data_IF_674866393912
#
_entry.id   IF_674866393912
#
_cell.length_a   1.000
_cell.length_b   1.000
_cell.length_c   1.000
_cell.angle_alpha   90.00
_cell.angle_beta   90.00
_cell.angle_gamma   90.00
#
_symmetry.space_group_name_H-M   'P 1'
#
loop_
_entity.id
_entity.type
_entity.pdbx_description
1 polymer ?
#
# COMPACT_ATOMS: atom_id res chain seq x y z
N UNK A 1 18.84 -11.53 13.38
CA UNK A 1 17.89 -10.33 13.48
C UNK A 1 18.54 -9.14 13.21
N UNK A 2 19.13 -8.56 12.18
CA UNK A 2 20.30 -7.14 12.15
C UNK A 2 19.90 -6.31 12.99
N UNK A 3 20.85 -6.06 14.22
CA UNK A 3 20.33 -4.77 14.92
C UNK A 3 20.05 -3.08 14.28
N UNK A 4 20.89 -3.29 12.86
CA UNK A 4 20.72 -1.89 12.26
C UNK A 4 19.40 -1.66 11.59
N UNK A 5 18.74 -2.94 11.12
CA UNK A 5 17.46 -2.99 10.85
C UNK A 5 16.32 -2.45 11.72
N UNK A 6 16.25 -2.93 13.31
CA UNK A 6 15.44 -2.62 14.03
C UNK A 6 16.11 -0.87 14.60
N UNK A 7 17.00 -0.62 14.73
CA UNK A 7 17.34 0.70 14.72
C UNK A 7 16.59 1.68 13.30
N UNK A 8 16.79 1.70 12.39
CA UNK A 8 16.32 2.10 11.74
C UNK A 8 14.91 2.03 11.29
N UNK A 9 14.81 1.05 11.50
CA UNK A 9 12.81 0.97 11.81
C UNK A 9 12.40 1.78 12.73
N UNK A 10 12.91 1.92 13.93
CA UNK A 10 12.25 2.51 14.75
C UNK A 10 12.65 4.10 14.70
N UNK A 11 13.54 4.08 14.29
CA UNK A 11 14.22 5.78 13.57
C UNK A 11 12.95 6.78 12.15
N UNK A 12 12.83 5.56 11.43
CA UNK A 12 11.97 5.59 10.38
C UNK A 12 10.46 5.39 10.70
N UNK A 13 10.22 4.66 11.71
CA UNK A 13 8.38 5.13 12.27
C UNK A 13 8.61 6.51 12.90
N UNK A 14 9.44 6.60 13.92
CA UNK A 14 9.86 8.18 14.47
C UNK A 14 9.37 8.70 13.66
N UNK A 15 10.57 9.34 12.88
CA UNK A 15 10.22 10.19 11.81
C UNK A 15 9.64 10.18 10.86
N UNK A 16 8.03 9.13 10.23
CA UNK A 16 7.12 9.02 9.73
C UNK A 16 5.95 9.27 10.89
N UNK A 17 5.35 9.60 12.19
CA UNK A 17 4.69 10.23 12.73
C UNK A 17 4.81 11.51 13.39
N UNK A 18 6.31 12.00 13.55
CA UNK A 18 6.53 12.87 14.12
C UNK A 18 6.66 14.36 13.05
N UNK A 19 6.91 14.05 12.05
CA UNK A 19 7.06 15.35 10.42
C UNK A 19 5.69 16.07 10.35
N UNK A 20 4.91 15.41 10.48
CA UNK A 20 3.33 15.44 10.00
C UNK A 20 2.50 16.33 10.87
N UNK A 21 2.79 15.80 12.11
CA UNK A 21 1.88 16.32 13.31
C UNK A 21 2.64 17.28 13.21
N UNK A 22 3.95 17.97 13.40
CA UNK A 22 5.10 19.02 13.80
C UNK A 22 4.77 20.12 12.49
N UNK A 23 4.44 19.73 11.23
CA UNK A 23 4.14 20.26 10.13
C UNK A 23 2.53 20.89 10.45
N UNK A 24 1.83 20.29 10.79
CA UNK A 24 0.30 20.65 11.16
C UNK A 24 0.14 21.52 12.28
N UNK A 25 1.04 21.51 13.42
CA UNK A 25 1.05 22.68 14.42
C UNK A 25 1.92 23.90 13.87
N UNK A 26 2.82 23.54 13.17
CA UNK A 26 3.35 24.95 12.62
C UNK A 26 3.08 25.61 11.56
N UNK A 27 2.24 24.97 10.56
CA UNK A 27 1.38 25.85 9.63
C UNK A 27 0.76 26.91 9.64
N UNK A 28 0.62 27.67 9.09
CA UNK A 28 -0.25 28.81 9.09
C UNK A 28 -1.88 28.23 9.02
N UNK A 29 -2.92 28.44 9.40
CA UNK A 29 -3.95 27.83 9.02
C UNK A 29 -4.42 28.13 8.08
N UNK A 30 -4.55 28.98 7.10
CA UNK A 30 -4.76 29.14 5.64
C UNK A 30 -4.14 28.05 4.39
N UNK A 31 -3.22 28.02 4.97
CA UNK A 31 -2.20 27.00 4.17
C UNK A 31 -2.10 25.47 4.46
N UNK A 32 -2.73 24.81 6.10
CA UNK A 32 -2.81 23.77 6.59
C UNK A 32 -3.34 22.89 5.72
N UNK A 33 -4.36 23.18 5.39
CA UNK A 33 -4.96 21.93 4.05
C UNK A 33 -4.02 21.88 2.90
N UNK A 34 -3.72 22.33 2.19
CA UNK A 34 -2.87 22.13 1.26
C UNK A 34 -1.46 21.86 1.19
N UNK A 35 -0.80 21.96 2.68
CA UNK A 35 0.65 21.03 2.69
C UNK A 35 0.27 19.80 3.20
N UNK A 36 -0.88 19.55 3.81
CA UNK A 36 -1.64 18.43 3.75
C UNK A 36 -1.56 17.26 2.66
N UNK A 37 -2.10 17.90 2.02
CA UNK A 37 -2.76 17.26 0.33
C UNK A 37 -1.71 17.25 -0.61
N UNK A 38 -0.14 18.52 -0.19
CA UNK A 38 1.28 17.76 -0.89
C UNK A 38 1.70 16.86 -0.55
N UNK A 39 1.73 17.07 0.71
CA UNK A 39 2.50 16.02 1.53
C UNK A 39 1.69 13.58 1.39
N UNK A 40 0.46 14.20 1.34
CA UNK A 40 -0.28 13.56 0.62
C UNK A 40 0.00 12.37 -0.29
N UNK A 41 0.40 13.45 -1.46
CA UNK A 41 0.60 13.68 -3.20
C UNK A 41 2.02 12.78 -3.38
N UNK A 42 2.76 13.33 -2.60
CA UNK A 42 4.09 13.12 -2.63
C UNK A 42 4.44 11.24 -1.91
N UNK A 43 3.83 11.08 -1.05
CA UNK A 43 3.97 9.79 -0.49
C UNK A 43 3.35 8.94 -1.40
N UNK A 44 1.85 8.86 -1.53
CA UNK A 44 1.23 8.31 -2.91
C UNK A 44 2.25 7.61 -4.23
N UNK A 45 2.73 9.15 -4.51
CA UNK A 45 3.54 9.35 -5.70
C UNK A 45 4.86 8.19 -5.54
N UNK A 46 5.49 8.25 -3.93
CA UNK A 46 6.63 7.72 -3.87
C UNK A 46 6.51 6.03 -3.91
N UNK A 47 5.40 5.89 -3.05
CA UNK A 47 4.91 4.39 -3.09
C UNK A 47 4.26 4.05 -4.80
N UNK A 48 3.60 4.71 -5.49
CA UNK A 48 3.57 3.99 -7.05
C UNK A 48 5.01 4.11 -7.72
N UNK A 49 5.85 4.75 -7.53
CA UNK A 49 7.37 4.52 -8.43
C UNK A 49 7.86 2.91 -7.63
N UNK A 50 7.98 3.05 -6.06
CA UNK A 50 8.02 1.97 -5.91
C UNK A 50 7.44 0.49 -6.27
N UNK A 51 6.75 0.66 -6.35
CA UNK A 51 5.69 -0.77 -6.88
C UNK A 51 6.12 -1.04 -8.21
N UNK A 52 5.98 -0.04 -9.13
CA UNK A 52 6.87 0.07 -10.44
C UNK A 52 7.90 -0.79 -10.69
N UNK A 53 9.00 -0.25 -9.39
CA UNK A 53 10.44 -0.99 -9.41
C UNK A 53 10.42 -2.37 -8.93
N UNK A 54 9.65 -2.38 -8.42
CA UNK A 54 9.70 -3.78 -7.19
C UNK A 54 8.47 -4.80 -7.17
N UNK A 55 7.72 -4.68 -7.82
CA UNK A 55 6.71 -5.27 -7.86
C UNK A 55 6.63 -6.38 -9.17
N UNK A 56 7.35 -5.92 -9.94
CA UNK A 56 7.89 -6.58 -11.00
C UNK A 56 8.78 -7.87 -10.56
N UNK A 57 9.88 -7.46 -9.91
CA UNK A 57 10.69 -8.83 -9.24
C UNK A 57 9.80 -9.75 -8.69
N UNK A 58 8.64 -8.96 -7.86
CA UNK A 58 7.88 -9.82 -7.05
C UNK A 58 7.42 -10.96 -7.81
N UNK A 59 6.54 -10.33 -8.69
CA UNK A 59 5.98 -11.14 -9.78
C UNK A 59 6.38 -12.03 -10.83
N UNK A 60 7.58 -11.94 -11.39
CA UNK A 60 8.76 -12.60 -11.94
C UNK A 60 9.19 -14.06 -10.75
N UNK A 61 9.89 -13.64 -9.77
CA UNK A 61 10.41 -14.29 -9.07
C UNK A 61 9.42 -15.07 -7.87
N UNK A 62 8.46 -14.86 -7.29
CA UNK A 62 7.50 -15.03 -6.78
C UNK A 62 6.03 -16.57 -7.00
N UNK A 63 5.82 -15.45 -8.64
CA UNK A 63 4.99 -16.06 -9.54
C UNK A 63 5.29 -16.64 -10.84
N UNK A 64 6.36 -16.74 -10.99
CA UNK A 64 6.62 -17.18 -12.44
C UNK A 64 6.31 -16.42 -13.61
N UNK A 65 5.88 -15.58 -13.62
CA UNK A 65 5.11 -14.65 -14.83
C UNK A 65 6.45 -14.60 -15.83
N UNK A 66 5.91 -14.21 -17.03
CA UNK A 66 6.66 -13.55 -18.08
C UNK A 66 7.58 -12.44 -18.03
N UNK A 67 8.71 -11.55 -18.11
CA UNK A 67 8.92 -10.14 -18.01
C UNK A 67 7.85 -8.98 -18.34
N UNK A 68 7.05 -9.70 -19.31
CA UNK A 68 6.07 -8.56 -20.10
C UNK A 68 5.05 -8.31 -19.20
N UNK A 69 4.14 -9.85 -18.61
CA UNK A 69 3.09 -9.67 -17.92
C UNK A 69 3.21 -9.14 -16.66
N UNK A 70 4.85 -9.29 -16.30
CA UNK A 70 4.73 -8.49 -14.75
C UNK A 70 5.02 -7.39 -14.62
N UNK A 71 5.63 -6.58 -15.66
CA UNK A 71 5.76 -5.44 -16.08
C UNK A 71 4.24 -5.19 -16.39
N UNK A 72 3.76 -5.71 -16.58
CA UNK A 72 2.18 -5.01 -17.20
C UNK A 72 1.48 -5.05 -15.30
N UNK A 73 1.59 -6.49 -15.16
CA UNK A 73 0.46 -6.25 -13.99
C UNK A 73 1.63 -5.23 -12.56
N UNK A 74 2.63 -4.84 -12.65
CA UNK A 74 3.54 -3.65 -11.90
C UNK A 74 2.77 -2.44 -12.04
N UNK A 75 2.69 -2.36 -13.56
CA UNK A 75 1.86 -0.67 -13.70
C UNK A 75 0.52 -0.41 -13.82
N UNK A 76 -0.33 -1.52 -13.75
CA UNK A 76 -1.95 -1.44 -13.23
C UNK A 76 -1.73 -1.94 -11.28
N UNK A 77 -1.07 -2.23 -11.31
CA UNK A 77 -1.10 -2.32 -9.09
C UNK A 77 -0.43 -0.62 -9.09
N UNK A 78 0.08 0.08 -9.64
CA UNK A 78 1.13 1.44 -9.04
C UNK A 78 -0.71 1.88 -9.52
N UNK A 79 -1.02 1.95 -10.78
CA UNK A 79 -2.09 2.86 -11.11
C UNK A 79 -3.46 2.68 -10.23
N UNK A 80 -3.92 1.29 -9.47
CA UNK A 80 -4.67 0.92 -8.73
C UNK A 80 -4.98 1.74 -7.83
N UNK A 81 -3.48 1.82 -7.13
CA UNK A 81 -2.93 1.87 -6.06
C UNK A 81 -3.50 4.08 -5.67
N UNK A 82 -3.24 4.28 -6.39
CA UNK A 82 -3.40 5.85 -7.10
C UNK A 82 -4.42 6.29 -6.57
N UNK A 83 -5.58 5.24 -7.98
CA UNK A 83 -6.94 5.24 -7.90
C UNK A 83 -7.29 5.31 -6.42
N UNK A 84 -7.32 4.33 -6.16
CA UNK A 84 -7.81 4.02 -4.60
C UNK A 84 -7.13 4.90 -3.31
N UNK A 85 -6.19 5.27 -3.55
CA UNK A 85 -5.79 6.20 -2.67
C UNK A 85 -6.48 7.90 -2.73
N UNK A 86 -7.15 8.06 -3.94
CA UNK A 86 -8.05 9.41 -4.52
C UNK A 86 -9.42 8.87 -3.82
N UNK A 87 -9.90 7.67 -3.88
CA UNK A 87 -11.02 7.12 -3.71
C UNK A 87 -11.37 7.18 -2.20
N UNK A 88 -10.10 6.74 -1.65
CA UNK A 88 -10.25 6.84 -0.17
C UNK A 88 -10.19 8.28 0.92
N UNK A 89 -9.99 9.43 0.18
CA UNK A 89 -10.01 10.87 0.37
C UNK A 89 -11.32 10.74 0.82
N UNK A 90 -12.28 10.38 0.26
CA UNK A 90 -14.47 10.53 -0.03
C UNK A 90 -14.73 9.91 0.66
N UNK A 91 -14.27 8.25 0.78
CA UNK A 91 -14.69 7.28 1.82
C UNK A 91 -14.49 7.55 3.45
N UNK A 92 -13.30 7.93 3.31
CA UNK A 92 -13.19 8.34 5.12
C UNK A 92 -13.21 9.44 5.50
N UNK A 93 -14.62 10.59 4.72
CA UNK A 93 -14.94 11.13 5.40
C UNK A 93 -16.48 10.66 5.96
N UNK A 94 -17.04 9.41 5.06
CA UNK A 94 -18.40 9.16 5.18
C UNK A 94 -18.50 7.79 6.57
N UNK A 95 -17.35 7.18 6.28
CA UNK A 95 -17.88 5.84 7.33
C UNK A 95 -16.98 6.17 8.43
N UNK A 96 -16.03 7.01 8.81
CA UNK A 96 -15.05 7.48 10.04
C UNK A 96 -13.68 6.46 9.56
N UNK A 97 -13.17 6.98 10.37
CA UNK A 97 -11.82 6.70 10.66
C UNK A 97 -11.80 5.68 11.18
N UNK A 98 -12.21 5.29 12.60
CA UNK A 98 -11.70 3.90 13.46
C UNK A 98 -12.74 2.66 12.73
N UNK A 99 -13.54 2.48 12.32
CA UNK A 99 -14.30 1.73 11.50
C UNK A 99 -13.40 1.37 10.17
N UNK A 100 -13.35 2.33 9.22
CA UNK A 100 -12.15 2.04 8.04
C UNK A 100 -11.15 1.09 8.37
N UNK A 101 -10.00 1.57 9.49
CA UNK A 101 -9.24 0.99 9.95
C UNK A 101 -8.67 -0.25 10.27
N UNK A 102 -10.20 -0.44 11.49
CA UNK A 102 -10.62 -2.24 11.57
C UNK A 102 -10.78 -2.99 10.35
N UNK A 103 -11.60 -2.64 9.39
CA UNK A 103 -12.37 -3.17 8.38
C UNK A 103 -11.05 -3.33 7.45
N UNK A 104 -10.43 -2.60 7.22
CA UNK A 104 -8.69 -2.40 6.30
C UNK A 104 -7.62 -3.45 6.68
N UNK A 105 -7.63 -3.35 8.12
CA UNK A 105 -6.69 -4.44 8.05
C UNK A 105 -7.10 -5.92 8.47
N UNK A 106 -8.47 -6.87 8.95
CA UNK A 106 -9.35 -7.41 8.78
C UNK A 106 -9.04 -7.80 6.82
N UNK A 107 -9.52 -6.90 6.01
CA UNK A 107 -9.05 -7.06 4.89
C UNK A 107 -7.97 -8.28 4.13
N UNK A 108 -6.65 -7.04 4.65
CA UNK A 108 -5.78 -7.25 4.57
C UNK A 108 -5.40 -8.49 4.96
N UNK A 109 -5.58 -9.10 6.40
CA UNK A 109 -5.24 -10.28 6.94
C UNK A 109 -5.96 -11.76 6.29
N UNK A 110 -7.11 -11.39 5.81
CA UNK A 110 -7.56 -12.25 4.82
C UNK A 110 -6.97 -12.35 3.74
N UNK A 111 -6.96 -10.98 2.98
CA UNK A 111 -5.69 -11.54 1.61
C UNK A 111 -4.19 -11.79 1.76
N UNK A 112 -3.39 -11.66 3.12
CA UNK A 112 -2.35 -12.40 3.05
C UNK A 112 -2.36 -13.55 3.25
N UNK A 113 -3.75 -14.18 4.30
CA UNK A 113 -3.70 -15.72 3.99
C UNK A 113 -3.88 -16.32 3.25
N UNK A 114 -4.85 -15.77 2.22
CA UNK A 114 -5.07 -16.58 0.73
C UNK A 114 -3.91 -15.95 0.00
N UNK A 115 -3.24 -15.32 -0.24
CA UNK A 115 -2.23 -15.14 -1.21
C UNK A 115 -1.34 -16.07 -0.97
N UNK A 116 -0.85 -16.50 0.83
CA UNK A 116 0.08 -17.54 1.61
C UNK A 116 -0.91 -18.74 0.83
N UNK A 117 -1.34 -19.25 0.74
CA UNK A 117 -2.52 -20.57 0.45
C UNK A 117 -2.20 -20.52 -1.13
N UNK A 118 -2.39 -19.75 -1.94
CA UNK A 118 -2.26 -19.95 -2.89
C UNK A 118 -0.75 -19.85 -3.54
N UNK A 119 0.29 -19.40 -3.00
CA UNK A 119 1.70 -19.45 -3.82
C UNK A 119 2.53 -20.85 -3.21
N UNK A 120 1.67 -21.32 -1.67
CA UNK A 120 1.91 -22.61 -1.35
C UNK A 120 1.62 -23.76 -2.40
N UNK A 121 0.64 -23.75 -3.04
CA UNK A 121 0.05 -24.85 -4.28
C UNK A 121 0.68 -24.11 -5.70
N UNK A 122 1.28 -23.09 -5.76
CA UNK A 122 1.53 -22.93 -7.39
C UNK A 122 3.00 -23.47 -7.92
N UNK A 123 2.78 -24.49 -8.61
CA UNK A 123 3.84 -25.65 -9.09
C UNK A 123 3.87 -25.17 -10.70
N UNK A 124 5.07 -25.37 -11.28
CA UNK A 124 4.72 -24.49 -13.10
C UNK A 124 4.36 -25.23 -13.84
N UNK A 125 3.58 -26.71 -13.43
CA UNK A 125 2.43 -27.25 -14.33
C UNK A 125 0.79 -26.31 -13.66
N UNK A 126 0.62 -25.85 -12.70
CA UNK A 126 -0.91 -25.42 -12.15
C UNK A 126 -0.38 -23.96 -11.81
N UNK A 127 -0.40 -23.07 -12.39
CA UNK A 127 -0.52 -21.90 -12.48
C UNK A 127 -2.20 -21.02 -12.31
N UNK A 128 -3.33 -21.68 -11.76
CA UNK A 128 -4.19 -21.36 -11.68
C UNK A 128 -4.15 -20.33 -9.91
N UNK A 129 -3.28 -21.06 -9.32
CA UNK A 129 -3.20 -20.20 -7.82
C UNK A 129 -2.36 -19.00 -7.84
N UNK A 130 -1.58 -19.07 -8.72
CA UNK A 130 -0.65 -17.79 -9.07
C UNK A 130 -1.62 -16.31 -9.98
N UNK A 131 -2.26 -16.97 -10.37
CA UNK A 131 -3.50 -15.82 -11.40
C UNK A 131 -4.27 -15.24 -9.88
N UNK A 132 -4.73 -16.43 -9.09
CA UNK A 132 -5.89 -16.11 -7.33
C UNK A 132 -4.96 -14.95 -6.56
N UNK A 133 -3.67 -15.54 -6.31
CA UNK A 133 -2.67 -14.99 -5.60
C UNK A 133 -2.60 -13.35 -6.36
N UNK A 134 -2.30 -13.22 -7.48
CA UNK A 134 -2.40 -11.71 -8.24
C UNK A 134 -3.68 -10.93 -7.60
N UNK A 135 -4.62 -11.19 -8.47
CA UNK A 135 -6.00 -10.81 -7.75
C UNK A 135 -5.62 -10.28 -6.54
N UNK A 136 -5.91 -10.96 -5.16
CA UNK A 136 -5.35 -10.87 -4.07
C UNK A 136 -4.73 -9.85 -3.74
N UNK A 137 -2.86 -9.42 -4.02
CA UNK A 137 -2.48 -8.55 -4.26
C UNK A 137 -3.15 -7.25 -4.28
N UNK A 138 -3.78 -7.47 -5.65
CA UNK A 138 -4.11 -5.76 -5.69
C UNK A 138 -5.57 -5.49 -4.72
N UNK A 139 -6.27 -6.60 -4.23
CA UNK A 139 -7.29 -6.23 -3.02
C UNK A 139 -6.39 -5.80 -1.78
N UNK A 140 -5.64 -7.04 -1.68
CA UNK A 140 -4.82 -5.91 -0.55
C UNK A 140 -4.69 -4.72 -0.66
N UNK A 141 -3.89 -4.28 -2.18
CA UNK A 141 -3.30 -3.11 -2.04
C UNK A 141 -4.50 -1.85 -1.72
N UNK A 142 -5.70 -2.26 -2.50
CA UNK A 142 -6.76 -1.50 -2.16
C UNK A 142 -7.14 -1.29 -0.98
N UNK A 143 -7.15 -2.05 -0.11
CA UNK A 143 -7.56 -2.15 1.43
C UNK A 143 -6.27 -1.76 2.08
N UNK A 144 -5.20 -1.42 2.01
CA UNK A 144 -4.06 -0.70 2.54
C UNK A 144 -4.35 0.48 2.22
N UNK A 145 -5.04 1.38 1.03
CA UNK A 145 -4.83 2.38 0.26
C UNK A 145 -6.46 2.92 1.10
N UNK A 146 -7.02 2.41 0.97
CA UNK A 146 -8.36 2.99 1.77
C UNK A 146 -8.35 3.14 3.07
N UNK A 147 -7.69 2.08 3.66
CA UNK A 147 -7.76 1.74 5.40
C UNK A 147 -7.05 2.71 6.18
N UNK A 148 -5.91 2.77 5.37
CA UNK A 148 -4.49 2.74 6.37
C UNK A 148 -4.02 4.06 5.58
N UNK A 149 -4.08 4.21 4.39
CA UNK A 149 -2.69 5.57 3.77
C UNK A 149 -3.78 6.48 4.07
N UNK A 150 -4.87 6.98 4.73
CA UNK A 150 -5.31 8.30 4.28
C UNK A 150 -5.76 8.47 5.73
N UNK A 151 -5.82 7.06 6.62
CA UNK A 151 -6.18 7.50 7.83
C UNK A 151 -5.07 8.14 9.14
N UNK A 152 -3.73 7.40 8.78
CA UNK A 152 -2.99 7.82 9.55
C UNK A 152 -2.33 8.92 9.51
N UNK A 153 -2.99 9.77 8.56
CA UNK A 153 -2.01 11.44 8.28
C UNK A 153 -3.38 12.36 8.52
N UNK A 154 -4.40 12.23 8.71
CA UNK A 154 -5.78 13.11 8.84
C UNK A 154 -6.16 13.20 10.43
#
# INVERSE_FOLDING_TARGET
MNPTRVVTGIGNGMNTSSIPVWQSEMAPPKTRGFLVLFEGALITGGIMVSYCYYATTVFETSLSFSPELSRLMSGFLGTEYFLAAVLALFIVDRLGRRRLMMWGALGMALCLLIIGICLSQTTPSYRAPAYAATVFIFVYNTCFAVGWLGVTWL
#
